data_IF_838155096832
#
_entry.id   IF_838155096832
#
_cell.length_a   1.000
_cell.length_b   1.000
_cell.length_c   1.000
_cell.angle_alpha   90.00
_cell.angle_beta   90.00
_cell.angle_gamma   90.00
#
_symmetry.space_group_name_H-M   'P 1'
#
loop_
_entity.id
_entity.type
_entity.pdbx_description
1 polymer ?
#
# COMPACT_ATOMS: atom_id res chain seq x y z
N UNK A 1 9.96 -0.28 -7.13
CA UNK A 1 9.92 0.61 -8.37
C UNK A 1 8.31 0.89 -8.40
N UNK A 2 8.08 2.38 -8.48
CA UNK A 2 6.32 2.74 -8.19
C UNK A 2 6.49 3.25 -9.32
N UNK A 3 6.00 3.37 -10.22
CA UNK A 3 5.28 4.19 -11.45
C UNK A 3 3.89 4.72 -11.86
N UNK A 4 3.72 6.01 -11.92
CA UNK A 4 2.04 6.26 -11.66
C UNK A 4 1.89 7.04 -13.81
N UNK A 5 1.13 6.39 -14.22
CA UNK A 5 0.51 6.75 -15.88
C UNK A 5 -0.59 7.34 -15.52
N UNK A 6 -0.95 8.19 -16.74
CA UNK A 6 -2.17 8.44 -16.53
C UNK A 6 -3.68 7.62 -16.23
N UNK A 7 -3.64 6.27 -16.25
CA UNK A 7 -4.50 5.73 -15.62
C UNK A 7 -4.03 4.10 -15.23
N UNK A 8 -2.99 4.01 -14.95
CA UNK A 8 -2.09 3.10 -14.35
C UNK A 8 -1.02 3.43 -13.70
N UNK A 9 -0.85 1.79 -12.49
CA UNK A 9 0.39 2.52 -11.63
C UNK A 9 0.98 1.20 -11.53
N UNK A 10 2.05 0.88 -11.94
CA UNK A 10 2.96 0.38 -12.12
C UNK A 10 3.79 -0.10 -10.67
N UNK A 11 3.65 -1.41 -10.45
CA UNK A 11 4.72 -2.01 -9.26
C UNK A 11 6.13 -2.90 -10.06
N UNK A 12 7.25 -2.04 -10.35
CA UNK A 12 8.18 -2.80 -10.88
C UNK A 12 9.28 -3.75 -10.22
N UNK A 13 10.23 -4.43 -10.44
CA UNK A 13 10.96 -5.03 -9.76
C UNK A 13 10.70 -5.92 -8.78
N UNK A 14 9.57 -6.03 -8.41
CA UNK A 14 8.99 -6.68 -7.03
C UNK A 14 9.34 -8.09 -7.20
N UNK A 15 10.55 -8.36 -6.51
CA UNK A 15 11.24 -10.01 -6.78
C UNK A 15 11.52 -10.17 -5.25
N UNK A 16 11.93 -10.99 -4.98
CA UNK A 16 12.66 -11.56 -3.69
C UNK A 16 13.79 -10.90 -3.34
N UNK A 17 13.38 -10.10 -1.69
CA UNK A 17 13.07 -10.32 -0.51
C UNK A 17 11.58 -9.94 -0.97
N UNK A 18 10.93 -8.88 -1.83
CA UNK A 18 9.65 -8.20 -1.85
C UNK A 18 8.61 -9.25 -1.22
N UNK A 19 8.43 -10.24 -1.40
CA UNK A 19 7.30 -11.13 -1.29
C UNK A 19 7.34 -11.30 -0.02
N UNK A 20 8.17 -11.49 0.92
CA UNK A 20 7.94 -11.20 2.35
C UNK A 20 7.51 -10.12 2.88
N UNK A 21 7.65 -8.71 2.23
CA UNK A 21 7.17 -7.02 2.56
C UNK A 21 5.80 -6.61 1.74
N UNK A 22 5.39 -8.00 1.08
CA UNK A 22 4.02 -7.79 0.61
C UNK A 22 2.57 -7.04 1.00
N UNK A 23 2.38 -7.75 2.38
CA UNK A 23 1.28 -7.20 3.33
C UNK A 23 1.77 -5.58 3.52
N UNK A 24 2.58 -5.42 4.08
CA UNK A 24 3.17 -3.73 4.44
C UNK A 24 3.33 -3.19 2.97
N UNK A 25 4.23 -3.84 2.32
CA UNK A 25 4.12 -3.21 0.58
C UNK A 25 2.72 -2.62 0.04
N UNK A 26 1.66 -3.51 0.28
CA UNK A 26 0.50 -3.33 -0.18
C UNK A 26 -0.66 -2.19 0.46
N UNK A 27 0.20 -2.27 1.60
CA UNK A 27 -0.78 -1.14 2.36
C UNK A 27 -0.46 0.56 1.98
N UNK A 28 0.81 0.58 1.91
CA UNK A 28 2.08 1.06 1.59
C UNK A 28 1.13 1.93 -0.06
N UNK A 29 1.27 0.89 -1.25
CA UNK A 29 0.72 1.10 -2.32
C UNK A 29 -1.17 2.06 -2.44
N UNK A 30 -2.01 0.66 -1.64
CA UNK A 30 -3.41 1.57 -1.18
C UNK A 30 -3.88 2.81 -0.64
N UNK A 31 -2.40 2.94 0.48
CA UNK A 31 -2.27 4.37 0.72
C UNK A 31 -2.08 5.96 0.16
N UNK A 32 -0.66 5.10 -1.20
CA UNK A 32 -0.65 6.58 -2.05
C UNK A 32 -1.88 6.26 -2.98
N UNK A 33 -2.20 5.47 -3.53
CA UNK A 33 -3.50 5.84 -4.40
C UNK A 33 -4.53 6.35 -3.50
N UNK A 34 -5.13 6.39 -2.40
CA UNK A 34 -5.91 6.86 -1.92
C UNK A 34 -5.76 8.27 -1.69
N UNK A 35 -4.22 9.05 -1.24
CA UNK A 35 -4.18 9.86 -1.00
C UNK A 35 -3.82 10.97 -2.34
N UNK A 36 -4.02 10.26 -3.62
CA UNK A 36 -3.68 10.47 -4.91
C UNK A 36 -5.28 10.81 -5.25
N UNK A 37 -6.59 10.86 -4.25
CA UNK A 37 -7.91 10.57 -4.74
C UNK A 37 -8.49 9.95 -6.06
N UNK A 38 -7.80 8.24 -5.95
CA UNK A 38 -8.05 8.05 -6.86
C UNK A 38 -8.90 6.64 -6.47
N UNK A 39 -9.14 6.31 -5.39
CA UNK A 39 -10.19 5.22 -4.72
C UNK A 39 -10.60 6.33 -3.07
N UNK A 40 -11.50 6.19 -2.74
CA UNK A 40 -11.67 6.55 -1.32
C UNK A 40 -11.62 4.98 -0.55
N UNK A 41 -10.93 5.28 0.64
CA UNK A 41 -10.36 3.85 0.90
C UNK A 41 -11.32 3.50 2.53
N UNK A 42 -12.59 2.63 1.63
CA UNK A 42 -13.52 2.28 2.14
C UNK A 42 -13.59 2.11 4.18
N UNK A 43 -12.46 1.65 4.59
CA UNK A 43 -11.78 1.61 6.29
C UNK A 43 -10.31 2.15 6.43
N UNK A 44 -9.89 2.82 7.01
CA UNK A 44 -8.71 3.36 7.67
C UNK A 44 -8.55 2.34 8.72
N UNK A 45 -9.80 2.07 9.29
CA UNK A 45 -9.83 0.63 10.23
C UNK A 45 -9.69 -0.69 9.92
N UNK A 46 -9.53 -0.93 8.56
CA UNK A 46 -9.31 -2.32 8.01
C UNK A 46 -8.51 -3.34 9.13
N UNK A 47 -8.93 -4.49 9.53
CA UNK A 47 -8.30 -5.52 9.75
C UNK A 47 -8.43 -6.60 8.99
N UNK A 48 -7.06 -7.28 9.10
CA UNK A 48 -6.77 -8.96 8.60
C UNK A 48 -5.90 -9.61 9.24
N UNK A 49 -6.60 -10.53 10.32
CA UNK A 49 -5.35 -10.98 11.04
C UNK A 49 -4.97 -10.33 12.26
N UNK A 50 -3.58 -10.26 12.22
CA UNK A 50 -2.48 -9.53 13.28
C UNK A 50 -2.45 -7.93 12.28
N UNK A 51 -2.76 -7.41 11.60
CA UNK A 51 -2.63 -6.82 10.40
C UNK A 51 -3.63 -5.68 10.51
N UNK A 52 -3.50 -4.50 11.20
CA UNK A 52 -4.59 -3.29 11.50
C UNK A 52 -4.00 -2.22 9.71
N UNK A 53 -4.02 -1.85 9.05
CA UNK A 53 -3.77 -0.66 8.15
C UNK A 53 -3.57 0.86 8.49
N UNK A 54 -4.30 1.19 9.54
CA UNK A 54 -3.71 2.57 9.87
C UNK A 54 -2.15 2.32 10.48
N UNK A 55 -2.14 0.91 11.64
CA UNK A 55 -1.21 0.59 12.40
C UNK A 55 0.28 0.29 11.30
N UNK A 56 -0.23 -0.45 10.32
CA UNK A 56 1.03 -0.57 9.27
C UNK A 56 1.30 1.32 8.51
N UNK A 57 0.82 1.80 8.05
CA UNK A 57 1.10 2.88 7.63
C UNK A 57 1.85 3.84 8.60
N UNK A 58 1.07 3.90 10.11
CA UNK A 58 2.15 4.75 11.08
C UNK A 58 3.27 4.29 10.97
N UNK A 59 3.40 2.22 10.71
CA UNK A 59 5.12 2.02 11.39
C UNK A 59 5.94 2.56 10.00
N UNK A 60 5.19 2.27 8.95
CA UNK A 60 5.91 2.75 7.67
C UNK A 60 6.05 4.29 7.61
N UNK A 61 6.01 5.66 8.27
CA UNK A 61 6.13 6.50 8.22
C UNK A 61 6.78 6.92 9.01
N UNK A 62 7.36 5.94 10.02
CA UNK A 62 8.48 6.48 11.21
C UNK A 62 9.99 6.29 10.90
#
# INVERSE_FOLDING_TARGET
ILLQGDMSFHILNYNSPGATGALPFSAHVVNQLHKAGLFENESMEAQCGPWKFNEIIENLNK
#
